data_IF_937078038899
#
_entry.id   IF_937078038899
#
_cell.length_a   1.000
_cell.length_b   1.000
_cell.length_c   1.000
_cell.angle_alpha   90.00
_cell.angle_beta   90.00
_cell.angle_gamma   90.00
#
_symmetry.space_group_name_H-M   'P 1'
#
loop_
_entity.id
_entity.type
_entity.pdbx_description
1 polymer ?
#
# COMPACT_ATOMS: atom_id res chain seq x y z
N UNK A 1 15.14 -46.82 -19.94
CA UNK A 1 14.78 -45.96 -20.73
C UNK A 1 13.31 -45.41 -20.25
N UNK A 2 12.44 -44.82 -19.51
CA UNK A 2 11.38 -44.01 -19.08
C UNK A 2 10.54 -43.77 -20.40
N UNK A 3 9.72 -44.47 -20.03
CA UNK A 3 8.42 -44.53 -21.40
C UNK A 3 7.97 -43.14 -21.26
N UNK A 4 7.28 -42.40 -22.59
CA UNK A 4 6.68 -41.08 -22.76
C UNK A 4 5.62 -41.25 -22.02
N UNK A 5 4.60 -42.25 -21.34
CA UNK A 5 3.88 -41.93 -20.30
C UNK A 5 4.35 -41.58 -19.25
N UNK A 6 5.25 -42.17 -19.00
CA UNK A 6 5.92 -41.65 -17.50
C UNK A 6 6.63 -40.23 -17.40
N UNK A 7 7.27 -40.05 -18.11
CA UNK A 7 7.49 -39.00 -18.65
C UNK A 7 6.66 -37.59 -18.73
N UNK A 8 5.28 -38.20 -19.23
CA UNK A 8 4.56 -37.27 -19.39
C UNK A 8 3.75 -37.03 -17.75
N UNK A 9 3.47 -38.15 -17.27
CA UNK A 9 2.71 -38.13 -15.74
C UNK A 9 3.98 -37.10 -14.63
N UNK A 10 5.04 -37.49 -15.07
CA UNK A 10 6.49 -36.67 -14.17
C UNK A 10 6.01 -34.72 -14.36
N UNK A 11 6.30 -34.91 -15.57
CA UNK A 11 5.64 -33.57 -15.94
C UNK A 11 4.64 -32.91 -15.55
N UNK A 12 3.35 -33.28 -15.86
CA UNK A 12 1.96 -33.43 -14.48
C UNK A 12 2.73 -32.91 -13.48
N UNK A 13 2.93 -34.28 -12.73
CA UNK A 13 3.06 -34.08 -11.15
C UNK A 13 4.31 -32.92 -11.06
N UNK A 14 5.14 -32.07 -11.71
CA UNK A 14 6.25 -31.20 -11.74
C UNK A 14 5.36 -29.92 -11.86
N UNK A 15 4.44 -30.19 -12.75
CA UNK A 15 3.76 -28.68 -13.24
C UNK A 15 2.61 -28.73 -11.81
N UNK A 16 2.04 -29.22 -11.54
CA UNK A 16 0.75 -29.58 -10.05
C UNK A 16 1.61 -28.99 -9.04
N UNK A 17 2.96 -29.26 -8.48
CA UNK A 17 4.15 -28.90 -7.24
C UNK A 17 4.58 -27.80 -7.43
N UNK A 18 5.15 -26.99 -9.10
CA UNK A 18 5.05 -25.73 -8.88
C UNK A 18 4.39 -24.87 -9.32
N UNK A 19 2.79 -24.89 -9.55
CA UNK A 19 1.57 -24.19 -9.41
C UNK A 19 1.36 -23.74 -8.20
N UNK A 20 1.02 -21.96 -8.02
CA UNK A 20 0.77 -21.61 -6.74
C UNK A 20 1.87 -21.16 -5.43
N UNK A 21 2.71 -20.39 -6.20
CA UNK A 21 3.36 -19.36 -5.55
C UNK A 21 2.78 -18.08 -5.24
N UNK A 22 1.12 -17.90 -5.64
CA UNK A 22 1.10 -16.64 -5.17
C UNK A 22 1.66 -15.60 -4.11
N UNK A 23 2.34 -14.71 -4.32
CA UNK A 23 2.79 -13.90 -3.21
C UNK A 23 1.92 -13.03 -2.70
N UNK A 24 2.00 -13.62 -1.50
CA UNK A 24 0.53 -12.85 -0.34
C UNK A 24 0.40 -11.32 -0.60
N UNK A 25 -0.40 -11.17 -1.25
CA UNK A 25 -1.01 -9.35 -1.17
C UNK A 25 -1.10 -9.24 0.15
N UNK A 26 -0.90 -7.54 0.67
CA UNK A 26 -0.63 -7.15 2.03
C UNK A 26 -1.14 -5.82 1.34
N UNK A 27 -2.01 -5.54 2.61
CA UNK A 27 -2.21 -4.44 2.12
C UNK A 27 -1.62 -3.06 3.46
N UNK A 28 -1.68 -1.80 3.08
CA UNK A 28 -0.38 -0.66 3.65
C UNK A 28 -1.31 -0.55 4.84
N UNK A 29 -0.24 0.06 5.65
CA UNK A 29 -0.45 0.65 6.98
C UNK A 29 0.08 1.85 6.88
N UNK A 30 -1.06 2.82 7.17
CA UNK A 30 -0.69 4.20 7.07
C UNK A 30 -1.06 5.38 8.44
N UNK A 31 0.34 6.37 8.32
CA UNK A 31 0.57 6.81 9.30
C UNK A 31 0.81 8.42 8.51
N UNK A 32 -0.20 9.48 9.52
CA UNK A 32 -0.15 11.13 9.21
C UNK A 32 0.85 11.50 10.19
N UNK A 33 1.13 12.52 10.17
CA UNK A 33 1.98 13.68 11.10
C UNK A 33 2.91 14.35 10.79
N UNK A 34 2.57 15.37 11.61
CA UNK A 34 3.88 16.65 11.54
C UNK A 34 5.55 16.29 11.66
N UNK A 35 6.17 16.86 10.68
CA UNK A 35 7.60 17.27 10.88
C UNK A 35 8.01 17.47 12.31
N UNK A 36 7.77 19.08 12.70
CA UNK A 36 7.30 19.31 13.98
C UNK A 36 6.09 19.74 14.82
N UNK A 37 6.38 19.77 15.87
CA UNK A 37 5.21 20.29 16.74
C UNK A 37 4.47 21.54 15.84
N UNK A 38 2.93 21.77 15.46
CA UNK A 38 1.78 22.36 14.91
C UNK A 38 2.29 23.76 15.52
N UNK A 39 2.83 24.90 15.16
CA UNK A 39 2.76 26.24 16.03
C UNK A 39 1.86 27.45 15.00
N UNK A 40 1.17 28.22 15.06
CA UNK A 40 0.40 29.03 14.31
C UNK A 40 1.71 30.10 14.08
N UNK A 41 1.61 30.06 12.16
CA UNK A 41 2.54 30.90 11.52
C UNK A 41 3.61 30.28 11.13
N UNK A 42 4.46 29.18 11.88
CA UNK A 42 5.45 28.27 11.46
C UNK A 42 5.25 27.19 10.54
N UNK A 43 6.02 27.27 9.32
CA UNK A 43 6.19 26.48 8.27
C UNK A 43 6.62 25.48 8.94
N UNK A 44 5.54 24.02 8.67
CA UNK A 44 5.65 22.68 8.70
C UNK A 44 5.78 21.61 7.49
N UNK A 45 5.93 20.37 7.81
CA UNK A 45 5.89 19.42 7.02
C UNK A 45 5.02 18.18 7.32
N UNK A 46 4.24 18.37 6.72
CA UNK A 46 3.23 17.19 6.41
C UNK A 46 3.76 15.52 5.83
N UNK A 47 4.10 14.79 6.67
CA UNK A 47 4.58 13.44 6.31
C UNK A 47 3.19 12.36 6.19
N UNK A 48 3.23 11.58 4.85
CA UNK A 48 2.67 10.42 5.29
C UNK A 48 3.18 9.06 5.11
N UNK A 49 3.70 8.39 5.49
CA UNK A 49 4.60 7.12 5.91
C UNK A 49 3.56 6.12 5.77
N UNK A 50 3.54 5.29 4.96
CA UNK A 50 3.33 4.02 4.19
C UNK A 50 4.29 2.68 4.32
N UNK A 51 3.83 1.70 5.11
CA UNK A 51 4.96 0.68 5.65
C UNK A 51 3.56 -0.47 5.28
N UNK A 52 4.32 -1.84 5.23
CA UNK A 52 3.74 -2.84 5.64
C UNK A 52 3.09 -3.89 4.35
N UNK A 53 3.19 -3.33 3.26
CA UNK A 53 2.34 -3.31 2.10
C UNK A 53 3.28 -4.34 0.76
N UNK A 54 2.42 -5.30 0.56
CA UNK A 54 2.88 -5.80 -1.28
C UNK A 54 2.04 -6.06 -2.27
N UNK A 55 2.19 -6.80 -3.33
CA UNK A 55 3.09 -5.81 -3.85
C UNK A 55 3.98 -4.47 -3.67
N UNK A 56 5.37 -4.19 -4.11
CA UNK A 56 5.68 -2.75 -3.52
C UNK A 56 5.24 -1.58 -4.76
N UNK A 57 4.53 -2.23 -5.42
CA UNK A 57 3.40 -0.74 -6.60
C UNK A 57 2.69 -0.37 -5.65
N UNK A 58 3.06 0.96 -5.31
CA UNK A 58 1.56 1.87 -4.97
C UNK A 58 2.03 3.10 -5.43
N UNK A 59 0.45 4.05 -5.05
CA UNK A 59 0.25 5.30 -5.43
C UNK A 59 -0.13 6.07 -4.17
N UNK A 60 0.46 7.28 -3.71
CA UNK A 60 0.64 7.66 -2.49
C UNK A 60 0.41 9.39 -3.18
N UNK A 61 -0.60 10.11 -2.66
CA UNK A 61 -1.15 11.32 -2.91
C UNK A 61 -1.43 11.96 -1.52
N UNK A 62 -0.67 13.57 -1.65
CA UNK A 62 -1.24 14.08 -0.45
C UNK A 62 -2.33 15.69 -1.00
N UNK A 63 -3.51 15.79 -0.39
CA UNK A 63 -4.42 16.56 -0.38
C UNK A 63 -4.35 17.86 0.34
N UNK A 64 -4.48 19.08 -0.39
CA UNK A 64 -4.42 20.25 0.81
C UNK A 64 -5.84 20.69 0.16
N UNK A 65 -6.84 21.31 1.35
CA UNK A 65 -7.84 22.23 1.34
C UNK A 65 -9.02 21.68 -0.17
N UNK A 66 -9.96 21.16 -0.06
CA UNK A 66 -11.32 21.12 -0.76
C UNK A 66 -12.10 22.91 -0.71
N UNK A 67 -12.24 23.56 0.21
CA UNK A 67 -12.58 24.48 0.38
C UNK A 67 -12.63 25.49 1.59
N UNK A 68 -12.18 26.58 1.64
CA UNK A 68 -12.08 27.92 2.54
C UNK A 68 -12.02 27.79 4.15
N UNK A 69 -11.91 26.64 4.77
CA UNK A 69 -11.62 26.07 6.31
C UNK A 69 -10.02 25.30 6.28
N UNK A 70 -9.45 26.55 6.89
CA UNK A 70 -7.82 26.14 7.09
C UNK A 70 -7.75 25.16 7.18
N UNK A 71 -6.20 24.41 6.60
CA UNK A 71 -5.50 23.28 6.30
C UNK A 71 -6.22 21.94 6.88
N UNK A 72 -6.87 21.61 5.79
CA UNK A 72 -7.29 20.03 6.14
C UNK A 72 -6.10 19.52 5.13
N UNK A 73 -5.45 18.50 5.93
CA UNK A 73 -4.37 17.91 5.02
C UNK A 73 -4.95 16.16 4.76
N UNK A 74 -5.05 15.56 3.89
CA UNK A 74 -4.99 14.15 3.68
C UNK A 74 -4.03 13.49 2.94
N UNK A 75 -3.88 12.38 3.50
CA UNK A 75 -3.25 10.96 2.35
C UNK A 75 -4.36 10.13 1.81
N UNK A 76 -3.72 10.22 0.56
CA UNK A 76 -4.65 9.02 -0.24
C UNK A 76 -3.70 8.04 -0.48
N UNK A 77 -3.96 7.16 -0.16
CA UNK A 77 -3.18 5.58 -0.61
C UNK A 77 -4.00 4.72 -1.46
N UNK A 78 -3.17 4.47 -2.91
CA UNK A 78 -3.79 3.17 -3.66
C UNK A 78 -3.20 2.21 -3.59
N UNK A 79 -3.37 0.72 -3.35
CA UNK A 79 -2.31 0.22 -3.63
C UNK A 79 -3.93 -1.31 -4.19
N UNK A 80 -2.64 -2.69 -4.81
CA UNK A 80 -3.55 -3.65 -5.16
C UNK A 80 -4.51 -4.35 -4.29
N UNK A 81 -3.80 -4.45 -2.71
CA UNK A 81 -4.51 -4.75 -1.95
C UNK A 81 -5.78 -4.09 -1.10
N UNK A 82 -5.90 -3.11 -1.44
CA UNK A 82 -7.15 -2.16 -1.11
C UNK A 82 -8.03 -2.21 -2.05
N UNK A 83 -9.33 -2.41 -1.79
CA UNK A 83 -10.47 -2.28 -3.05
C UNK A 83 -11.17 -1.33 -3.27
N UNK A 84 -10.81 0.23 -2.13
CA UNK A 84 -10.74 1.60 -2.69
C UNK A 84 -9.96 2.34 -2.15
N UNK A 85 -9.31 3.18 -2.59
CA UNK A 85 -8.05 4.14 -1.61
C UNK A 85 -8.64 4.35 -0.16
N UNK A 86 -7.41 4.40 -0.02
CA UNK A 86 -7.54 4.76 2.07
C UNK A 86 -7.29 6.15 2.26
N UNK A 87 -7.88 6.91 2.03
CA UNK A 87 -7.91 8.37 2.94
C UNK A 87 -7.74 8.83 4.22
N UNK A 88 -6.52 8.89 4.75
CA UNK A 88 -6.54 9.18 5.98
C UNK A 88 -6.07 10.44 6.36
N UNK A 89 -7.04 11.13 7.08
CA UNK A 89 -7.20 12.71 7.36
C UNK A 89 -6.62 13.31 8.56
N UNK A 90 -6.07 14.18 8.85
CA UNK A 90 -4.85 14.85 9.67
C UNK A 90 -5.81 15.76 10.62
N UNK A 91 -6.23 15.20 11.55
CA UNK A 91 -6.69 15.69 13.05
C UNK A 91 -5.73 15.98 14.02
N UNK A 92 -5.60 17.17 14.03
CA UNK A 92 -4.59 18.21 15.01
C UNK A 92 -4.46 18.01 16.11
N UNK A 93 -5.81 17.25 16.58
CA UNK A 93 -6.07 17.38 17.82
C UNK A 93 -5.61 16.18 19.16
N UNK A 94 -3.74 15.79 18.90
CA UNK A 94 -3.42 15.44 19.12
C UNK A 94 -2.00 16.64 19.32
#
# INVERSE_FOLDING_TARGET
MASAKELFLWCLVLVCVSGITEAVTKAPVVQVYSRHPVEPGKENIFNCYVKGFYPPKINVTLLKNGKAIKDQYECRVEHSALPTPKIIRWDQHY
#
